data_IF_036935671541
#
_entry.id   IF_036935671541
#
_cell.length_a   1.000
_cell.length_b   1.000
_cell.length_c   1.000
_cell.angle_alpha   90.00
_cell.angle_beta   90.00
_cell.angle_gamma   90.00
#
_symmetry.space_group_name_H-M   'P 1'
#
loop_
_entity.id
_entity.type
_entity.pdbx_description
1 polymer ?
#
# COMPACT_ATOMS: atom_id res chain seq x y z
N UNK A 1 9.63 -2.79 -67.10
CA UNK A 1 9.11 -2.53 -68.21
C UNK A 1 7.79 -1.97 -67.53
N UNK A 2 7.57 -0.17 -68.15
CA UNK A 2 6.25 0.59 -68.47
C UNK A 2 5.61 1.45 -67.11
N UNK A 3 6.00 2.55 -66.68
CA UNK A 3 6.04 3.50 -67.41
C UNK A 3 4.63 4.66 -67.85
N UNK A 4 4.53 5.75 -66.79
CA UNK A 4 4.36 7.09 -67.04
C UNK A 4 2.51 6.80 -66.33
N UNK A 5 2.04 8.18 -65.43
CA UNK A 5 2.41 9.77 -65.97
C UNK A 5 1.22 10.14 -65.26
N UNK A 6 1.64 11.13 -64.45
CA UNK A 6 1.83 12.81 -64.61
C UNK A 6 0.55 13.16 -65.28
N UNK A 7 -0.32 14.50 -64.05
CA UNK A 7 -0.76 16.07 -64.58
C UNK A 7 -1.23 15.92 -63.32
N UNK A 8 -1.09 17.17 -62.78
CA UNK A 8 -0.64 18.65 -62.97
C UNK A 8 -2.02 19.66 -62.97
N UNK A 9 -2.62 20.15 -62.28
CA UNK A 9 -3.15 21.30 -62.34
C UNK A 9 -3.50 22.55 -61.09
N UNK A 10 -3.00 23.62 -61.16
CA UNK A 10 -3.44 24.50 -60.64
C UNK A 10 -4.53 25.63 -60.79
N UNK A 11 -5.06 26.00 -59.76
CA UNK A 11 -5.95 27.42 -60.08
C UNK A 11 -5.85 28.19 -58.68
N UNK A 12 -5.28 29.50 -59.06
CA UNK A 12 -5.34 30.50 -57.79
C UNK A 12 -6.95 31.40 -57.80
N UNK A 13 -6.54 32.23 -56.71
CA UNK A 13 -7.74 33.38 -56.73
C UNK A 13 -8.98 33.05 -56.15
N UNK A 14 -9.78 33.92 -54.95
CA UNK A 14 -9.19 35.34 -54.79
C UNK A 14 -9.94 35.87 -53.26
N UNK A 15 -9.70 36.36 -52.75
CA UNK A 15 -10.32 37.17 -51.41
C UNK A 15 -11.29 37.68 -52.15
N UNK A 16 -12.11 37.67 -50.30
CA UNK A 16 -13.34 38.38 -50.01
C UNK A 16 -13.67 38.45 -48.26
N UNK A 17 -13.76 39.42 -47.93
CA UNK A 17 -13.60 40.21 -46.48
C UNK A 17 -15.48 40.48 -46.98
N UNK A 18 -16.39 40.02 -45.68
CA UNK A 18 -17.15 40.89 -44.82
C UNK A 18 -17.46 40.18 -43.87
N UNK A 19 -17.95 40.75 -42.78
CA UNK A 19 -17.91 41.16 -41.26
C UNK A 19 -19.20 40.40 -40.66
N UNK A 20 -19.76 40.51 -39.69
CA UNK A 20 -20.54 40.58 -38.44
C UNK A 20 -21.95 39.27 -38.92
N UNK A 21 -21.63 38.64 -37.32
CA UNK A 21 -23.05 38.75 -36.50
C UNK A 21 -23.04 37.77 -35.27
N UNK A 22 -23.15 38.23 -34.36
CA UNK A 22 -23.20 37.89 -32.98
C UNK A 22 -24.08 36.58 -32.55
N UNK A 23 -24.16 35.55 -32.84
CA UNK A 23 -25.14 35.14 -31.83
C UNK A 23 -24.83 34.29 -30.88
N UNK A 24 -24.98 34.74 -29.54
CA UNK A 24 -25.10 33.52 -28.38
C UNK A 24 -26.21 32.29 -28.46
N UNK A 25 -25.30 31.37 -28.39
CA UNK A 25 -26.17 30.02 -28.31
C UNK A 25 -25.77 29.67 -26.84
N UNK A 26 -25.89 29.44 -25.65
CA UNK A 26 -25.81 28.60 -24.68
C UNK A 26 -25.42 27.42 -25.07
N UNK A 27 -24.74 26.01 -25.13
CA UNK A 27 -24.76 25.51 -25.30
C UNK A 27 -24.24 24.48 -24.34
N UNK A 28 -25.10 24.47 -22.76
CA UNK A 28 -23.95 23.82 -21.63
C UNK A 28 -23.81 22.15 -22.21
N UNK A 29 -22.72 21.71 -22.63
CA UNK A 29 -22.39 20.62 -22.67
C UNK A 29 -21.59 19.94 -21.17
N UNK A 30 -22.01 19.76 -19.99
CA UNK A 30 -21.46 19.40 -19.38
C UNK A 30 -20.73 18.15 -19.60
N UNK A 31 -18.75 18.35 -19.40
CA UNK A 31 -18.13 17.68 -19.57
C UNK A 31 -17.70 17.13 -17.88
N UNK A 32 -18.84 15.83 -18.27
CA UNK A 32 -18.39 14.53 -17.32
C UNK A 32 -16.52 14.55 -17.11
N UNK A 33 -15.67 15.64 -16.90
CA UNK A 33 -14.37 14.69 -15.97
C UNK A 33 -14.42 14.07 -15.22
N UNK A 34 -14.46 12.62 -15.21
CA UNK A 34 -13.73 12.11 -13.96
C UNK A 34 -12.47 12.17 -13.42
N UNK A 35 -12.88 13.60 -12.68
CA UNK A 35 -11.31 13.91 -11.40
C UNK A 35 -10.75 12.20 -11.00
N UNK A 36 -10.23 12.22 -11.17
CA UNK A 36 -8.98 10.75 -11.25
C UNK A 36 -8.74 11.78 -9.58
N UNK A 37 -9.18 11.77 -8.76
CA UNK A 37 -8.15 12.87 -7.76
C UNK A 37 -6.79 11.78 -7.68
N UNK A 38 -5.92 12.83 -8.30
CA UNK A 38 -4.35 12.54 -7.78
C UNK A 38 -4.20 12.15 -6.41
N UNK A 39 -3.43 10.98 -6.26
CA UNK A 39 -3.11 10.10 -4.55
C UNK A 39 -1.83 11.24 -4.43
N UNK A 40 -2.88 11.26 -2.70
CA UNK A 40 -1.94 12.24 -2.26
C UNK A 40 -0.43 11.36 -2.04
N UNK A 41 0.72 11.69 -2.82
CA UNK A 41 1.52 10.98 -2.57
C UNK A 41 2.78 11.32 -1.70
N UNK A 42 2.22 12.59 -0.99
CA UNK A 42 2.90 12.82 0.49
C UNK A 42 2.77 11.95 2.02
N UNK A 43 1.69 11.32 1.87
CA UNK A 43 1.31 10.10 3.08
C UNK A 43 2.50 9.07 2.99
N UNK A 44 3.37 9.33 3.89
CA UNK A 44 4.66 8.28 3.68
C UNK A 44 4.65 7.34 5.12
N UNK A 45 5.41 6.67 5.19
CA UNK A 45 5.90 5.89 6.35
C UNK A 45 7.12 4.91 5.94
N UNK A 46 8.02 4.50 6.85
CA UNK A 46 9.28 3.76 6.94
C UNK A 46 9.29 2.31 8.14
N UNK A 47 9.66 1.45 7.36
CA UNK A 47 9.56 0.30 8.14
C UNK A 47 11.18 0.20 8.06
N UNK A 48 11.70 0.11 9.24
CA UNK A 48 13.17 -0.61 9.37
C UNK A 48 13.22 -2.41 10.08
N UNK A 49 13.70 -3.21 9.03
CA UNK A 49 13.54 -4.28 9.30
C UNK A 49 14.95 -5.14 9.98
N UNK A 50 14.47 -5.80 11.20
CA UNK A 50 16.13 -6.58 11.98
C UNK A 50 16.03 -7.93 12.02
N UNK A 51 16.44 -8.28 10.46
CA UNK A 51 16.90 -8.81 10.35
C UNK A 51 17.46 -10.24 10.87
N UNK A 52 18.30 -9.77 12.10
CA UNK A 52 19.05 -10.52 13.37
C UNK A 52 18.09 -11.32 14.20
N UNK A 53 16.97 -10.52 14.27
CA UNK A 53 15.43 -11.43 15.14
C UNK A 53 14.76 -12.18 14.25
N UNK A 54 14.19 -11.72 13.05
CA UNK A 54 13.62 -12.26 12.50
C UNK A 54 14.23 -12.61 10.74
N UNK A 55 15.00 -13.56 10.69
CA UNK A 55 15.37 -13.57 9.27
C UNK A 55 14.64 -13.80 7.84
N UNK A 56 14.18 -14.87 8.46
CA UNK A 56 13.29 -15.95 7.60
C UNK A 56 12.22 -14.69 7.13
N UNK A 57 11.50 -13.61 8.01
CA UNK A 57 10.48 -12.69 7.78
C UNK A 57 10.89 -11.73 6.99
N UNK A 58 12.12 -11.29 7.54
CA UNK A 58 12.94 -9.92 6.78
C UNK A 58 12.99 -10.40 5.01
N UNK A 59 13.37 -11.58 4.71
CA UNK A 59 13.63 -12.19 3.46
C UNK A 59 12.23 -12.20 2.93
N UNK A 60 11.45 -12.66 3.25
CA UNK A 60 10.08 -13.12 2.74
C UNK A 60 9.37 -11.39 2.20
N UNK A 61 9.52 -10.82 3.41
CA UNK A 61 9.23 -9.36 2.99
C UNK A 61 9.19 -8.57 2.30
N UNK A 62 10.49 -8.21 2.59
CA UNK A 62 11.84 -7.58 1.06
C UNK A 62 11.37 -8.28 -0.32
N UNK A 63 11.51 -9.79 -0.24
CA UNK A 63 11.06 -10.56 -1.22
C UNK A 63 9.58 -10.12 -2.03
N UNK A 64 8.71 -10.13 -1.25
CA UNK A 64 7.28 -9.24 -1.44
C UNK A 64 7.24 -7.80 -2.28
N UNK A 65 8.47 -7.21 -1.55
CA UNK A 65 8.47 -5.78 -1.91
C UNK A 65 8.77 -5.47 -2.96
N UNK A 66 10.03 -6.31 -3.40
CA UNK A 66 10.66 -5.91 -4.68
C UNK A 66 9.34 -6.53 -6.05
N UNK A 67 9.07 -7.69 -6.01
CA UNK A 67 8.24 -7.96 -6.87
C UNK A 67 6.92 -7.40 -6.65
N UNK A 68 6.57 -6.45 -5.93
CA UNK A 68 5.45 -5.28 -6.05
C UNK A 68 4.24 -6.20 -5.55
N UNK A 69 4.10 -6.81 -4.68
CA UNK A 69 3.47 -8.04 -4.30
C UNK A 69 2.72 -6.71 -3.30
N UNK A 70 2.50 -5.89 -2.26
CA UNK A 70 1.96 -5.20 -1.90
C UNK A 70 1.35 -3.79 -2.58
N UNK A 71 1.53 -4.02 -3.54
CA UNK A 71 1.29 -2.27 -4.74
C UNK A 71 0.07 -2.32 -4.72
N UNK A 72 -1.07 -1.30 -4.76
CA UNK A 72 -2.34 -1.74 -4.74
C UNK A 72 -3.11 -2.83 -3.35
N UNK A 73 -2.78 -3.21 -2.83
CA UNK A 73 -3.25 -4.23 -1.38
C UNK A 73 -3.42 -3.12 -0.55
N UNK A 74 -4.22 -2.98 0.54
CA UNK A 74 -5.35 -2.09 1.50
C UNK A 74 -4.86 -2.74 3.52
N UNK A 75 -4.65 -1.56 3.78
CA UNK A 75 -4.96 -1.94 5.41
C UNK A 75 -6.14 -2.19 5.34
N UNK A 76 -6.82 -3.68 5.47
CA UNK A 76 -8.14 -4.27 5.65
C UNK A 76 -8.72 -4.25 6.84
N UNK A 77 -8.17 -3.87 8.22
CA UNK A 77 -8.29 -3.89 9.20
C UNK A 77 -7.28 -3.01 9.94
N UNK A 78 -8.42 -2.33 10.73
CA UNK A 78 -7.58 -1.26 12.02
C UNK A 78 -8.40 -1.19 12.99
N UNK A 79 -7.76 -1.55 13.95
CA UNK A 79 -8.28 -1.14 15.70
C UNK A 79 -7.78 -0.53 16.60
N UNK A 80 -8.25 0.32 16.56
CA UNK A 80 -7.82 2.02 17.78
C UNK A 80 -7.19 1.34 18.95
N UNK A 81 -5.87 1.63 19.25
CA UNK A 81 -5.47 0.54 20.34
C UNK A 81 -4.86 -0.41 20.56
N UNK A 82 -5.02 -0.80 18.90
CA UNK A 82 -4.08 -2.04 18.62
C UNK A 82 -3.48 -2.74 17.91
N UNK A 83 -3.94 -2.60 16.36
CA UNK A 83 -3.37 -2.93 14.87
C UNK A 83 -3.96 -2.30 14.16
N UNK A 84 -3.19 -1.93 12.82
CA UNK A 84 -3.56 -1.72 11.48
C UNK A 84 -3.00 -2.95 11.02
N UNK A 85 -4.12 -3.49 10.13
CA UNK A 85 -3.32 -5.16 9.49
C UNK A 85 -3.80 -4.75 7.56
N UNK A 86 -2.57 -5.71 7.43
CA UNK A 86 -2.72 -5.03 5.93
C UNK A 86 -1.98 -5.97 5.28
N UNK A 87 -1.37 -6.07 3.71
CA UNK A 87 -0.85 -7.54 2.91
C UNK A 87 -1.50 -8.69 2.41
N UNK A 88 -2.63 -8.08 2.70
CA UNK A 88 -3.82 -9.17 1.90
C UNK A 88 -4.47 -9.08 0.61
N UNK A 89 -4.03 -9.57 -0.26
CA UNK A 89 -4.72 -9.74 -1.78
C UNK A 89 -6.50 -9.64 -1.91
N UNK A 90 -6.69 -10.40 -0.75
CA UNK A 90 -8.64 -10.57 -1.03
C UNK A 90 -8.85 -9.00 -0.27
N UNK A 91 -8.04 -8.66 1.27
CA UNK A 91 -8.56 -7.83 1.03
C UNK A 91 -9.91 -8.03 2.56
N UNK A 92 -9.83 -9.27 3.43
CA UNK A 92 -11.20 -9.52 4.01
C UNK A 92 -10.55 -10.35 4.95
N UNK A 93 -8.75 -10.65 5.16
CA UNK A 93 -8.07 -11.53 6.14
C UNK A 93 -8.01 -12.76 5.67
N UNK A 94 -8.21 -13.57 4.40
CA UNK A 94 -8.37 -14.39 3.80
C UNK A 94 -7.33 -14.66 2.50
N UNK A 95 -6.61 -13.90 2.70
CA UNK A 95 -5.31 -14.13 1.44
C UNK A 95 -4.10 -13.94 2.28
N UNK A 96 -3.41 -14.47 0.92
CA UNK A 96 -1.38 -14.06 0.92
C UNK A 96 -1.09 -14.50 0.14
N UNK A 97 0.29 -14.45 0.44
CA UNK A 97 1.42 -14.71 -0.91
C UNK A 97 0.97 -16.58 -0.99
N UNK A 98 1.62 -16.60 -2.04
CA UNK A 98 1.94 -18.49 -2.44
C UNK A 98 2.32 -19.12 -1.36
N UNK A 99 3.76 -18.90 -0.72
CA UNK A 99 4.13 -19.43 0.10
C UNK A 99 4.33 -18.84 1.44
N UNK A 100 4.07 -19.95 2.61
CA UNK A 100 4.12 -19.72 3.68
C UNK A 100 5.18 -19.41 4.13
N UNK A 101 5.79 -19.11 5.53
CA UNK A 101 7.04 -19.21 6.34
C UNK A 101 7.14 -19.70 7.66
N UNK A 102 8.22 -20.13 7.83
CA UNK A 102 8.66 -20.80 9.30
C UNK A 102 8.42 -19.37 10.36
N UNK A 103 7.49 -19.81 11.46
CA UNK A 103 7.27 -18.34 12.40
C UNK A 103 8.30 -18.63 13.34
N UNK A 104 9.07 -17.02 13.42
CA UNK A 104 9.88 -16.45 14.30
C UNK A 104 9.45 -16.19 15.68
N UNK A 105 9.59 -16.75 16.73
CA UNK A 105 8.90 -16.64 17.87
C UNK A 105 8.78 -17.68 18.83
N UNK A 106 9.34 -17.17 19.99
CA UNK A 106 8.83 -18.23 21.31
C UNK A 106 8.64 -19.79 20.97
N UNK A 107 7.13 -19.74 21.31
CA UNK A 107 6.07 -20.86 20.79
C UNK A 107 6.26 -21.85 20.14
N UNK A 108 6.98 -21.18 18.45
CA UNK A 108 7.73 -22.42 17.96
C UNK A 108 9.12 -22.68 17.56
N UNK A 109 9.98 -22.08 19.15
CA UNK A 109 11.44 -22.43 19.10
C UNK A 109 11.84 -21.64 18.50
N UNK A 110 12.12 -20.45 18.04
CA UNK A 110 13.03 -19.63 17.86
C UNK A 110 12.73 -18.20 18.59
N UNK A 111 14.02 -18.11 18.88
CA UNK A 111 13.97 -16.55 19.82
C UNK A 111 14.29 -15.52 19.08
N UNK A 112 12.74 -14.57 19.51
CA UNK A 112 12.86 -13.38 19.24
C UNK A 112 12.78 -11.91 20.24
N UNK A 113 13.86 -11.50 19.98
CA UNK A 113 13.68 -10.51 20.93
C UNK A 113 13.11 -8.85 21.14
N UNK A 114 12.30 -9.04 20.01
CA UNK A 114 11.37 -7.80 19.60
C UNK A 114 9.92 -8.11 20.31
N UNK A 115 9.63 -7.07 21.06
CA UNK A 115 8.87 -7.11 21.85
C UNK A 115 7.23 -5.84 21.41
N UNK A 116 6.26 -6.53 20.85
CA UNK A 116 5.09 -5.74 20.57
C UNK A 116 4.77 -4.71 21.10
N UNK A 117 5.74 -3.70 20.40
CA UNK A 117 4.93 -2.10 21.12
C UNK A 117 4.82 -1.71 20.44
N UNK A 118 4.53 0.15 20.63
CA UNK A 118 4.09 0.86 19.25
C UNK A 118 5.08 1.19 19.04
N UNK A 119 4.12 0.48 17.25
CA UNK A 119 4.97 0.74 16.18
C UNK A 119 5.68 -0.32 15.23
N UNK A 120 6.02 -1.19 16.45
CA UNK A 120 6.29 -2.49 15.82
C UNK A 120 5.45 -3.64 15.09
N UNK A 121 6.47 -4.23 13.60
CA UNK A 121 5.55 -4.78 12.77
C UNK A 121 5.90 -6.25 12.96
N UNK A 122 4.78 -6.59 12.66
CA UNK A 122 4.77 -8.49 12.87
C UNK A 122 3.94 -9.18 11.78
N UNK A 123 4.22 -10.62 12.09
CA UNK A 123 3.56 -11.44 10.54
C UNK A 123 2.01 -11.51 11.43
N UNK A 124 0.55 -11.13 10.91
CA UNK A 124 0.06 -11.92 10.98
C UNK A 124 0.12 -13.35 10.37
N UNK A 125 -1.11 -14.27 11.12
CA UNK A 125 -0.95 -15.70 10.74
C UNK A 125 -2.35 -16.70 11.17
N UNK A 126 -2.73 -17.80 10.88
CA UNK A 126 -3.76 -18.28 11.39
C UNK A 126 -2.93 -19.44 12.17
N UNK A 127 -3.79 -20.35 12.89
CA UNK A 127 -3.52 -21.37 13.95
C UNK A 127 -2.46 -21.79 13.78
N UNK A 128 -1.94 -22.34 12.47
CA UNK A 128 -0.70 -23.39 12.79
C UNK A 128 0.60 -22.23 12.81
N UNK A 129 1.32 -22.18 12.86
CA UNK A 129 2.43 -21.49 13.33
C UNK A 129 3.58 -21.33 12.08
N UNK A 130 3.41 -22.00 11.20
CA UNK A 130 4.15 -21.82 10.02
C UNK A 130 3.04 -21.05 8.90
N UNK A 131 1.99 -20.92 9.07
CA UNK A 131 1.49 -20.31 8.30
C UNK A 131 1.27 -18.78 7.42
N UNK A 132 1.93 -18.31 8.03
CA UNK A 132 2.61 -17.02 7.75
C UNK A 132 3.17 -16.32 6.36
N UNK A 133 2.42 -15.42 5.53
CA UNK A 133 2.86 -15.47 4.13
C UNK A 133 3.12 -13.91 4.08
N UNK A 134 2.13 -13.09 4.05
CA UNK A 134 2.54 -11.74 3.65
C UNK A 134 1.62 -10.39 4.70
N UNK A 135 0.39 -11.43 4.92
CA UNK A 135 -0.19 -10.26 5.94
C UNK A 135 0.59 -10.33 7.32
N UNK A 136 0.28 -8.75 7.38
CA UNK A 136 1.27 -8.09 8.61
C UNK A 136 0.73 -6.90 9.35
N UNK A 137 0.75 -6.50 10.59
CA UNK A 137 0.30 -5.44 11.07
C UNK A 137 1.75 -4.75 11.96
N UNK A 138 1.16 -3.75 11.81
CA UNK A 138 1.76 -2.68 12.85
C UNK A 138 0.96 -1.98 14.06
N UNK A 139 1.33 -2.49 15.23
CA UNK A 139 0.87 -2.48 16.69
C UNK A 139 1.07 -0.60 17.00
N UNK A 140 -0.24 -0.34 17.24
CA UNK A 140 -0.77 0.81 18.16
C UNK A 140 -0.03 1.19 19.45
N UNK A 141 0.14 0.08 20.19
CA UNK A 141 0.19 -0.23 21.85
C UNK A 141 1.20 -0.38 22.25
N UNK A 142 2.08 0.45 23.27
CA UNK A 142 2.87 -0.12 24.28
C UNK A 142 2.65 -1.43 25.00
N UNK A 143 1.10 -2.01 24.71
CA UNK A 143 0.16 -2.89 26.21
C UNK A 143 0.22 -4.22 24.60
N UNK A 144 0.47 -4.36 23.80
CA UNK A 144 0.60 -5.77 22.75
C UNK A 144 1.33 -6.33 23.37
N UNK A 145 1.86 -6.53 24.26
CA UNK A 145 3.24 -7.46 24.29
C UNK A 145 2.87 -8.72 25.17
N UNK A 146 1.44 -9.06 25.13
CA UNK A 146 0.69 -10.23 24.86
C UNK A 146 0.91 -11.26 23.99
N UNK A 147 1.40 -10.45 22.91
CA UNK A 147 1.64 -11.34 21.57
C UNK A 147 3.31 -11.64 21.60
N UNK A 148 4.00 -11.55 22.29
CA UNK A 148 4.69 -11.87 22.38
C UNK A 148 5.45 -13.53 22.83
N UNK A 149 6.40 -13.70 22.08
CA UNK A 149 6.43 -15.35 21.53
C UNK A 149 5.35 -15.99 20.94
N UNK A 150 4.87 -15.20 20.96
CA UNK A 150 3.39 -16.18 19.53
C UNK A 150 3.47 -15.46 18.31
N UNK A 151 3.51 -14.93 18.03
CA UNK A 151 4.06 -13.96 16.31
C UNK A 151 5.55 -13.18 16.29
N UNK A 152 5.62 -13.27 14.85
CA UNK A 152 6.87 -12.72 14.03
C UNK A 152 7.05 -11.43 14.14
N UNK A 153 7.49 -10.55 15.28
CA UNK A 153 8.09 -9.23 15.17
C UNK A 153 8.95 -9.46 14.14
N UNK A 154 9.07 -8.43 13.08
CA UNK A 154 10.46 -8.08 12.37
C UNK A 154 10.77 -7.11 12.02
N UNK A 155 10.01 -5.98 12.54
CA UNK A 155 10.34 -4.33 11.92
C UNK A 155 9.49 -3.62 12.81
N UNK A 156 10.05 -2.38 12.52
CA UNK A 156 9.37 -1.15 13.29
C UNK A 156 9.25 -0.21 12.41
N UNK A 157 7.89 0.73 12.72
CA UNK A 157 7.87 1.63 12.08
C UNK A 157 8.98 3.09 12.48
N UNK A 158 9.58 3.46 12.18
CA UNK A 158 10.59 4.51 12.09
C UNK A 158 10.98 6.01 12.02
N UNK A 159 10.07 6.01 10.49
CA UNK A 159 9.51 7.36 10.19
C UNK A 159 7.80 7.13 9.80
N UNK A 160 7.23 8.60 9.84
CA UNK A 160 6.00 9.23 9.40
C UNK A 160 4.87 7.60 10.49
N UNK A 161 4.80 7.96 11.71
CA UNK A 161 4.12 6.87 12.25
C UNK A 161 2.88 8.15 12.91
N UNK A 162 3.11 9.06 12.52
CA UNK A 162 1.57 9.50 12.23
C UNK A 162 0.30 9.58 11.66
N UNK A 163 1.52 8.98 9.71
CA UNK A 163 0.73 8.77 8.55
C UNK A 163 -0.16 7.60 8.78
N UNK A 164 0.52 6.69 9.80
CA UNK A 164 -0.40 5.08 10.79
C UNK A 164 -1.83 5.72 11.47
N UNK A 165 -1.18 6.34 12.21
CA UNK A 165 -2.29 6.86 13.28
C UNK A 165 -3.24 7.57 12.13
N UNK A 166 -3.17 8.19 11.48
CA UNK A 166 -4.44 8.64 10.13
C UNK A 166 -5.02 7.41 9.86
N UNK A 167 -4.54 6.65 9.89
CA UNK A 167 -5.82 5.23 9.45
C UNK A 167 -6.91 5.13 10.61
N UNK A 168 -6.42 5.66 11.73
CA UNK A 168 -7.54 5.67 12.87
C UNK A 168 -8.81 6.68 12.72
N UNK A 169 -8.49 7.76 11.67
CA UNK A 169 -9.40 8.52 11.54
C UNK A 169 -10.54 8.35 10.11
N UNK A 170 -9.52 7.36 9.68
CA UNK A 170 -10.74 6.82 8.33
C UNK A 170 -11.87 6.19 9.00
N UNK A 171 -13.33 6.70 8.83
CA UNK A 171 -14.20 5.83 9.07
C UNK A 171 -14.24 3.83 9.18
N UNK A 172 -14.63 3.61 10.20
CA UNK A 172 -14.85 1.76 9.95
C UNK A 172 -16.43 1.93 10.52
N UNK A 173 -16.44 0.47 9.61
CA UNK A 173 -17.78 -0.14 9.65
C UNK A 173 -17.23 -1.77 10.74
N UNK A 174 -18.14 -2.18 10.74
CA UNK A 174 -17.87 -3.53 11.62
C UNK A 174 -17.28 -4.83 10.79
N UNK A 175 -16.11 -5.24 10.70
CA UNK A 175 -15.41 -6.32 10.45
C UNK A 175 -15.73 -7.04 10.30
N UNK A 176 -15.09 -8.48 10.13
CA UNK A 176 -15.30 -9.90 10.15
C UNK A 176 -14.90 -10.31 11.80
N UNK A 177 -14.24 -9.49 12.45
CA UNK A 177 -14.08 -9.88 14.34
C UNK A 177 -15.21 -8.98 14.80
N UNK A 178 -16.27 -8.72 14.31
CA UNK A 178 -17.41 -8.43 14.48
C UNK A 178 -17.43 -6.73 15.88
N UNK A 179 -15.85 -6.45 15.63
CA UNK A 179 -15.23 -5.17 16.14
C UNK A 179 -15.44 -3.83 14.93
N UNK A 180 -15.38 -2.68 15.26
CA UNK A 180 -15.47 -1.57 14.01
C UNK A 180 -14.16 -1.70 13.47
N UNK A 181 -13.14 -2.07 12.67
CA UNK A 181 -12.53 -2.21 12.20
C UNK A 181 -11.82 -2.27 11.03
N UNK A 182 -13.12 -2.17 10.10
CA UNK A 182 -13.46 -2.28 8.64
C UNK A 182 -13.14 -0.87 7.89
N UNK A 183 -11.84 -0.12 7.05
CA UNK A 183 -12.24 0.79 6.59
C UNK A 183 -12.88 1.03 5.78
N UNK A 184 -13.91 2.04 5.86
CA UNK A 184 -15.36 2.28 4.96
C UNK A 184 -14.57 2.73 3.29
N UNK A 185 -13.80 4.12 3.56
CA UNK A 185 -12.42 3.93 2.70
C UNK A 185 -11.35 2.94 2.73
N UNK A 186 -11.20 3.15 1.44
CA UNK A 186 -9.84 1.81 1.21
C UNK A 186 -8.28 2.59 1.40
N UNK A 187 -7.71 1.96 2.57
CA UNK A 187 -6.44 2.81 3.23
C UNK A 187 -5.65 2.03 2.48
N UNK A 188 -5.23 2.36 1.21
CA UNK A 188 -4.26 1.91 0.06
C UNK A 188 -2.80 1.93 -0.38
N UNK A 189 -1.97 0.73 -0.10
CA UNK A 189 -0.39 1.21 -0.25
C UNK A 189 -0.65 1.24 -1.98
N UNK A 190 -0.30 2.84 -1.82
CA UNK A 190 -0.29 2.85 -3.52
C UNK A 190 1.87 1.91 -4.27
N UNK A 191 2.36 2.30 -3.32
CA UNK A 191 3.75 1.78 -3.58
C UNK A 191 4.48 1.33 -1.92
N UNK A 192 4.80 -0.29 -2.33
CA UNK A 192 6.23 -0.42 -1.50
C UNK A 192 7.68 -0.58 -2.03
N UNK A 193 8.50 -0.09 -1.69
CA UNK A 193 9.69 0.10 -1.92
C UNK A 193 10.99 -0.12 -1.16
N UNK A 194 12.04 -0.60 -1.95
CA UNK A 194 13.53 -0.64 -0.65
C UNK A 194 14.18 0.90 -0.93
N UNK A 195 14.89 1.23 0.38
CA UNK A 195 15.11 2.40 0.58
C UNK A 195 16.60 1.95 1.15
N UNK A 196 17.22 3.56 1.18
CA UNK A 196 18.29 3.30 1.69
C UNK A 196 18.94 2.93 2.92
N UNK A 197 19.78 1.90 3.63
CA UNK A 197 19.63 1.16 5.00
C UNK A 197 19.89 2.49 5.89
N UNK A 198 19.30 1.79 7.16
CA UNK A 198 19.73 2.88 8.36
C UNK A 198 21.35 2.76 8.56
N UNK A 199 21.75 3.57 9.54
CA UNK A 199 22.96 4.33 9.72
C UNK A 199 23.50 2.71 10.66
N UNK A 200 23.31 1.81 10.82
CA UNK A 200 23.25 0.43 11.95
C UNK A 200 23.00 -0.58 10.50
N UNK A 201 22.40 -0.14 9.19
CA UNK A 201 23.01 -1.45 8.40
C UNK A 201 21.70 -2.29 8.00
N UNK A 202 20.43 -1.96 8.85
CA UNK A 202 19.57 -2.67 8.71
C UNK A 202 19.01 -2.07 7.29
N UNK A 203 17.67 -2.71 6.91
CA UNK A 203 16.91 -2.90 5.44
C UNK A 203 15.70 -2.09 6.08
N UNK A 204 15.67 -0.85 4.90
CA UNK A 204 14.61 -0.51 5.30
C UNK A 204 13.69 -0.11 3.56
N UNK A 205 12.10 -0.31 3.98
CA UNK A 205 11.12 -0.39 3.41
C UNK A 205 10.30 1.17 3.24
N UNK A 206 9.98 1.99 2.53
CA UNK A 206 9.30 3.43 2.47
C UNK A 206 7.69 2.17 1.63
N UNK A 207 6.56 3.12 2.38
CA UNK A 207 4.91 2.67 2.36
C UNK A 207 4.94 4.28 1.67
N UNK A 208 4.26 4.04 0.26
CA UNK A 208 2.95 5.76 -0.10
C UNK A 208 1.94 4.85 0.27
N UNK A 209 0.97 5.89 0.73
CA UNK A 209 -0.54 5.37 1.22
C UNK A 209 -1.19 7.04 0.08
N UNK A 210 -2.54 5.98 0.21
CA UNK A 210 -3.69 7.00 -0.01
C UNK A 210 -4.64 6.26 0.78
N UNK A 211 -5.44 7.49 0.84
CA UNK A 211 -6.90 7.45 1.81
C UNK A 211 -7.47 8.71 2.23
#
# INVERSE_FOLDING_TARGET
>A
MKLKKLFRALALCTAGVLACAVLTACGYKGDSSSQTSAADTDKKFVITLYANDAPITCENFEKLVKEKFYDGLTFHRVVDGFMAQGGDPNGDGTGGSKETIKGEFSANGVENKLSHTRGVVSMARANDMDSASSQFFICYSDKDTFLDGQYAAFGMVTEGMDVVDDFLKVERTTGSDNAQSKPVTPITIVKAEMIDDDADGNHRVQFTMDF
#
